data_IF_107875499191
#
_entry.id   IF_107875499191
#
_cell.length_a   1.000
_cell.length_b   1.000
_cell.length_c   1.000
_cell.angle_alpha   90.00
_cell.angle_beta   90.00
_cell.angle_gamma   90.00
#
_symmetry.space_group_name_H-M   'P 1'
#
loop_
_entity.id
_entity.type
_entity.pdbx_description
1 polymer ?
2 non-polymer ?
3 non-polymer ?
4 non-polymer ?
5 non-polymer ?
6 water ?
#
# COMPACT_ATOMS: atom_id res chain seq x y z
N UNK A 1 -13.08 27.01 20.57
CA UNK A 1 -14.56 26.81 20.46
C UNK A 1 -14.93 25.40 19.95
N UNK A 2 -14.08 24.83 19.10
CA UNK A 2 -14.35 23.54 18.44
C UNK A 2 -14.09 22.34 19.35
N UNK A 3 -12.99 22.36 20.11
CA UNK A 3 -12.62 21.30 21.05
C UNK A 3 -12.97 21.61 22.52
N UNK A 4 -13.74 22.67 22.75
CA UNK A 4 -14.18 23.05 24.10
C UNK A 4 -15.62 22.67 24.32
N UNK A 5 -15.91 22.06 25.46
CA UNK A 5 -17.26 21.56 25.74
C UNK A 5 -18.16 22.66 26.33
N UNK A 6 -19.30 22.92 25.70
CA UNK A 6 -20.30 23.84 26.23
C UNK A 6 -21.35 23.05 27.01
N UNK A 7 -21.80 21.92 26.46
CA UNK A 7 -22.67 20.97 27.18
C UNK A 7 -22.43 19.51 26.81
N UNK A 8 -22.57 18.62 27.80
CA UNK A 8 -22.55 17.19 27.58
C UNK A 8 -23.75 16.62 28.31
N UNK A 9 -24.49 15.71 27.67
CA UNK A 9 -25.59 15.06 28.38
C UNK A 9 -25.93 13.69 27.82
N UNK A 10 -26.56 12.87 28.66
CA UNK A 10 -27.02 11.57 28.24
C UNK A 10 -28.41 11.70 27.60
N UNK A 11 -28.59 11.08 26.44
CA UNK A 11 -29.84 11.09 25.66
C UNK A 11 -30.25 9.70 25.26
N UNK A 12 -31.51 9.58 24.81
CA UNK A 12 -32.00 8.39 24.14
C UNK A 12 -31.90 7.19 25.07
N UNK A 13 -32.63 7.29 26.18
CA UNK A 13 -32.58 6.29 27.24
C UNK A 13 -31.21 6.16 27.86
N UNK A 14 -30.45 7.27 27.85
CA UNK A 14 -29.04 7.30 28.26
C UNK A 14 -28.08 6.39 27.45
N UNK A 15 -28.52 5.92 26.27
CA UNK A 15 -27.67 5.08 25.39
C UNK A 15 -26.73 5.90 24.51
N UNK A 16 -26.82 7.22 24.61
CA UNK A 16 -26.08 8.12 23.73
C UNK A 16 -25.60 9.29 24.60
N UNK A 17 -24.41 9.80 24.33
CA UNK A 17 -23.93 11.02 24.95
C UNK A 17 -23.87 12.04 23.84
N UNK A 18 -24.42 13.21 24.09
CA UNK A 18 -24.32 14.30 23.12
C UNK A 18 -23.42 15.37 23.72
N UNK A 19 -22.57 15.94 22.87
CA UNK A 19 -21.74 17.06 23.23
C UNK A 19 -22.06 18.24 22.33
N UNK A 20 -22.41 19.35 22.95
CA UNK A 20 -22.46 20.64 22.24
C UNK A 20 -21.09 21.31 22.45
N UNK A 21 -20.41 21.63 21.36
CA UNK A 21 -19.10 22.31 21.40
C UNK A 21 -19.37 23.81 21.42
N UNK A 22 -18.33 24.60 21.73
CA UNK A 22 -18.49 26.07 21.83
C UNK A 22 -18.67 26.77 20.47
N UNK A 23 -18.30 26.10 19.38
CA UNK A 23 -18.71 26.55 18.04
C UNK A 23 -20.20 26.22 17.71
N UNK A 24 -20.93 25.59 18.62
CA UNK A 24 -22.34 25.22 18.40
C UNK A 24 -22.54 23.90 17.62
N UNK A 25 -21.47 23.27 17.14
CA UNK A 25 -21.57 21.92 16.55
C UNK A 25 -21.89 20.86 17.62
N UNK A 26 -22.48 19.75 17.19
CA UNK A 26 -22.90 18.70 18.12
C UNK A 26 -22.28 17.40 17.69
N UNK A 27 -21.90 16.55 18.65
CA UNK A 27 -21.39 15.20 18.36
C UNK A 27 -22.16 14.20 19.22
N UNK A 28 -22.38 13.01 18.68
CA UNK A 28 -23.03 11.93 19.41
C UNK A 28 -22.07 10.74 19.59
N UNK A 29 -22.06 10.15 20.78
CA UNK A 29 -21.21 9.03 21.12
C UNK A 29 -22.00 7.94 21.81
N UNK A 30 -22.05 6.74 21.19
CA UNK A 30 -22.80 5.69 21.83
C UNK A 30 -22.25 5.33 23.17
N UNK A 31 -23.13 5.11 24.12
CA UNK A 31 -22.71 4.67 25.41
C UNK A 31 -21.81 3.43 25.37
N UNK A 32 -22.17 2.42 24.55
CA UNK A 32 -21.36 1.16 24.45
C UNK A 32 -19.94 1.42 23.98
N UNK A 33 -19.78 2.34 23.04
CA UNK A 33 -18.47 2.68 22.51
C UNK A 33 -17.62 3.42 23.58
N UNK A 34 -18.24 4.31 24.35
CA UNK A 34 -17.56 4.98 25.45
C UNK A 34 -17.08 3.98 26.50
N UNK A 35 -17.94 3.08 26.94
CA UNK A 35 -17.53 2.09 27.94
C UNK A 35 -16.43 1.16 27.42
N UNK A 36 -16.60 0.71 26.16
CA UNK A 36 -15.59 -0.13 25.46
C UNK A 36 -14.25 0.58 25.45
N UNK A 37 -14.30 1.90 25.34
CA UNK A 37 -13.07 2.68 25.23
C UNK A 37 -12.66 3.52 26.43
N UNK A 38 -13.11 3.10 27.60
CA UNK A 38 -12.62 3.68 28.87
C UNK A 38 -11.11 3.63 28.93
N UNK A 39 -10.47 4.78 29.19
CA UNK A 39 -9.00 4.78 29.26
C UNK A 39 -8.40 4.50 30.63
N UNK A 40 -9.21 4.11 31.62
CA UNK A 40 -8.71 3.90 32.96
C UNK A 40 -7.75 2.69 32.93
N UNK A 41 -6.98 2.52 33.99
CA UNK A 41 -5.90 1.54 33.99
C UNK A 41 -6.44 0.11 34.13
N UNK A 42 -7.71 -0.04 34.53
CA UNK A 42 -8.36 -1.36 34.49
C UNK A 42 -8.65 -1.82 33.04
N UNK A 43 -9.10 -0.87 32.22
CA UNK A 43 -9.61 -1.12 30.88
C UNK A 43 -8.61 -0.96 29.76
N UNK A 44 -7.49 -0.32 30.05
CA UNK A 44 -6.60 0.13 29.01
C UNK A 44 -5.15 0.11 29.51
N UNK A 45 -4.27 -0.56 28.76
CA UNK A 45 -2.86 -0.71 29.15
C UNK A 45 -2.09 0.40 28.47
N UNK A 46 -1.76 1.44 29.24
CA UNK A 46 -1.16 2.61 28.67
C UNK A 46 0.19 2.33 28.00
N UNK A 47 1.01 1.44 28.57
CA UNK A 47 2.33 1.22 27.99
C UNK A 47 2.23 0.59 26.57
N UNK A 48 1.19 -0.19 26.33
CA UNK A 48 0.96 -0.80 25.01
C UNK A 48 -0.01 -0.02 24.13
N UNK A 49 -0.64 1.01 24.70
CA UNK A 49 -1.78 1.70 24.07
C UNK A 49 -2.78 0.66 23.52
N UNK A 50 -3.24 -0.25 24.39
CA UNK A 50 -4.12 -1.35 23.99
C UNK A 50 -5.26 -1.53 24.98
N UNK A 51 -6.39 -2.07 24.49
CA UNK A 51 -7.56 -2.33 25.33
C UNK A 51 -7.33 -3.61 26.13
N UNK A 52 -7.52 -3.55 27.45
CA UNK A 52 -7.50 -4.75 28.31
C UNK A 52 -8.91 -5.30 28.49
N UNK A 53 -9.87 -4.39 28.41
CA UNK A 53 -11.26 -4.72 28.60
C UNK A 53 -11.68 -5.84 27.65
N UNK A 54 -12.29 -6.86 28.18
CA UNK A 54 -12.75 -7.97 27.35
C UNK A 54 -14.15 -7.70 26.79
N UNK A 55 -14.45 -8.28 25.62
CA UNK A 55 -15.82 -8.20 25.05
C UNK A 55 -16.81 -8.75 26.07
N UNK A 56 -16.38 -9.77 26.79
CA UNK A 56 -17.18 -10.45 27.82
C UNK A 56 -17.57 -9.52 28.96
N UNK A 57 -16.76 -8.51 29.24
CA UNK A 57 -17.09 -7.52 30.26
C UNK A 57 -18.07 -6.46 29.78
N UNK A 58 -18.41 -6.45 28.50
CA UNK A 58 -19.12 -5.30 27.95
C UNK A 58 -20.62 -5.60 27.85
N UNK A 59 -21.43 -4.77 28.52
CA UNK A 59 -22.86 -4.81 28.40
C UNK A 59 -23.26 -4.03 27.17
N UNK A 60 -23.68 -4.74 26.12
CA UNK A 60 -23.99 -4.07 24.86
C UNK A 60 -25.23 -3.15 24.96
N UNK A 61 -26.04 -3.33 26.00
CA UNK A 61 -27.23 -2.52 26.25
C UNK A 61 -27.00 -1.43 27.31
N UNK A 62 -25.73 -1.18 27.65
CA UNK A 62 -25.37 -0.24 28.68
C UNK A 62 -25.90 1.16 28.35
N UNK A 63 -26.30 1.87 29.39
CA UNK A 63 -26.53 3.31 29.32
C UNK A 63 -25.70 4.06 30.35
N UNK A 64 -25.51 5.36 30.15
CA UNK A 64 -24.77 6.19 31.13
C UNK A 64 -25.62 6.35 32.42
N UNK A 65 -25.08 6.04 33.60
CA UNK A 65 -25.81 6.26 34.85
C UNK A 65 -25.75 7.73 35.31
N UNK A 66 -24.55 8.32 35.23
CA UNK A 66 -24.38 9.73 35.54
C UNK A 66 -23.28 10.34 34.70
N UNK A 67 -23.38 11.65 34.50
CA UNK A 67 -22.35 12.40 33.76
C UNK A 67 -22.27 13.83 34.29
N UNK A 68 -21.04 14.30 34.48
CA UNK A 68 -20.76 15.71 34.65
C UNK A 68 -19.63 16.05 33.71
N UNK A 69 -19.44 17.35 33.48
CA UNK A 69 -18.42 17.80 32.54
C UNK A 69 -17.84 19.13 32.94
N UNK A 70 -16.70 19.43 32.38
CA UNK A 70 -16.16 20.77 32.39
C UNK A 70 -15.74 20.99 30.95
N UNK A 71 -14.97 22.04 30.69
CA UNK A 71 -14.70 22.46 29.32
C UNK A 71 -13.79 21.49 28.57
N UNK A 72 -12.97 20.73 29.30
CA UNK A 72 -11.99 19.85 28.66
C UNK A 72 -12.26 18.35 28.84
N UNK A 73 -13.25 17.97 29.66
CA UNK A 73 -13.44 16.58 30.06
C UNK A 73 -14.87 16.24 30.42
N UNK A 74 -15.26 14.99 30.18
CA UNK A 74 -16.48 14.45 30.71
C UNK A 74 -16.14 13.33 31.69
N UNK A 75 -16.96 13.22 32.72
CA UNK A 75 -16.75 12.29 33.83
C UNK A 75 -18.04 11.49 33.96
N UNK A 76 -17.95 10.18 33.75
CA UNK A 76 -19.11 9.32 33.60
C UNK A 76 -19.08 8.24 34.65
N UNK A 77 -20.23 7.99 35.27
CA UNK A 77 -20.41 6.81 36.08
C UNK A 77 -21.29 5.83 35.32
N UNK A 78 -21.00 4.55 35.51
CA UNK A 78 -21.73 3.51 34.82
C UNK A 78 -22.65 2.75 35.77
N UNK A 79 -23.64 2.02 35.22
CA UNK A 79 -24.57 1.35 36.12
C UNK A 79 -23.96 0.39 37.15
N UNK A 80 -22.83 -0.26 36.82
CA UNK A 80 -22.17 -1.18 37.75
C UNK A 80 -21.13 -0.47 38.61
N UNK A 81 -21.20 0.86 38.64
CA UNK A 81 -20.32 1.73 39.44
C UNK A 81 -18.92 1.92 38.87
N UNK A 82 -18.65 1.36 37.69
CA UNK A 82 -17.43 1.72 36.99
C UNK A 82 -17.44 3.23 36.65
N UNK A 83 -16.24 3.80 36.62
CA UNK A 83 -16.07 5.24 36.44
C UNK A 83 -15.13 5.53 35.28
N UNK A 84 -15.51 6.42 34.37
CA UNK A 84 -14.68 6.78 33.23
C UNK A 84 -14.53 8.31 33.02
N UNK A 85 -13.34 8.72 32.57
CA UNK A 85 -13.07 10.09 32.16
C UNK A 85 -12.62 10.14 30.71
N UNK A 86 -13.15 11.09 29.95
CA UNK A 86 -12.76 11.27 28.54
C UNK A 86 -12.39 12.72 28.30
N UNK A 87 -11.32 12.89 27.54
CA UNK A 87 -10.79 14.21 27.20
C UNK A 87 -11.48 14.75 25.96
N UNK A 88 -11.74 16.06 25.95
CA UNK A 88 -12.49 16.69 24.87
C UNK A 88 -11.90 16.47 23.49
N UNK A 89 -10.58 16.57 23.39
CA UNK A 89 -9.92 16.53 22.09
C UNK A 89 -9.87 15.12 21.54
N UNK A 90 -9.65 14.16 22.43
CA UNK A 90 -9.77 12.73 22.11
C UNK A 90 -11.14 12.44 21.52
N UNK A 91 -12.19 12.85 22.22
CA UNK A 91 -13.59 12.73 21.76
C UNK A 91 -13.86 13.42 20.40
N UNK A 92 -13.42 14.67 20.27
CA UNK A 92 -13.64 15.44 19.04
C UNK A 92 -13.05 14.75 17.82
N UNK A 93 -11.81 14.30 17.94
CA UNK A 93 -11.12 13.56 16.90
C UNK A 93 -11.92 12.33 16.39
N UNK A 94 -12.58 11.62 17.32
CA UNK A 94 -13.23 10.32 17.04
C UNK A 94 -14.72 10.43 16.81
N UNK A 95 -15.18 11.66 16.59
CA UNK A 95 -16.52 12.01 16.16
C UNK A 95 -17.00 11.13 14.99
N UNK A 96 -18.24 10.68 15.09
CA UNK A 96 -18.83 9.72 14.14
C UNK A 96 -19.48 10.36 12.90
N UNK A 97 -19.42 11.68 12.77
CA UNK A 97 -19.89 12.31 11.54
C UNK A 97 -19.03 11.84 10.35
N UNK A 98 -19.66 11.82 9.18
CA UNK A 98 -19.00 11.33 7.98
C UNK A 98 -17.74 12.14 7.73
N UNK A 99 -17.87 13.46 7.90
CA UNK A 99 -16.75 14.39 7.65
C UNK A 99 -15.58 14.16 8.57
N UNK A 100 -15.87 13.99 9.87
CA UNK A 100 -14.80 13.79 10.86
C UNK A 100 -14.15 12.42 10.69
N UNK A 101 -14.95 11.38 10.37
CA UNK A 101 -14.37 10.04 10.15
C UNK A 101 -13.46 10.01 8.91
N UNK A 102 -13.91 10.65 7.83
CA UNK A 102 -13.15 10.69 6.58
C UNK A 102 -11.85 11.47 6.74
N UNK A 103 -11.91 12.57 7.48
CA UNK A 103 -10.72 13.36 7.75
C UNK A 103 -9.63 12.56 8.43
N UNK A 104 -10.04 11.83 9.45
CA UNK A 104 -9.15 10.97 10.22
C UNK A 104 -8.61 9.82 9.38
N UNK A 105 -9.48 9.19 8.56
CA UNK A 105 -9.03 8.15 7.61
C UNK A 105 -7.95 8.63 6.65
N UNK A 106 -8.10 9.85 6.13
CA UNK A 106 -7.05 10.45 5.31
C UNK A 106 -5.71 10.61 6.02
N UNK A 107 -5.75 10.95 7.30
CA UNK A 107 -4.53 11.12 8.09
C UNK A 107 -3.89 9.79 8.35
N UNK A 108 -4.69 8.76 8.54
CA UNK A 108 -4.15 7.45 8.84
C UNK A 108 -3.54 6.80 7.60
N UNK A 109 -4.22 6.94 6.46
CA UNK A 109 -3.94 6.09 5.28
C UNK A 109 -3.41 6.78 4.03
N UNK A 110 -3.33 8.11 4.04
CA UNK A 110 -2.77 8.86 2.89
C UNK A 110 -3.35 8.43 1.53
N UNK A 111 -4.68 8.44 1.37
CA UNK A 111 -5.30 7.84 0.20
C UNK A 111 -5.09 8.52 -1.14
N UNK A 112 -4.71 9.80 -1.15
CA UNK A 112 -4.60 10.56 -2.39
C UNK A 112 -3.62 9.93 -3.41
N UNK A 113 -4.06 9.78 -4.67
CA UNK A 113 -3.20 9.38 -5.79
C UNK A 113 -3.22 10.47 -6.88
N UNK A 114 -2.07 10.68 -7.52
CA UNK A 114 -2.00 11.43 -8.76
C UNK A 114 -1.76 10.44 -9.89
N UNK A 115 -2.80 10.19 -10.67
CA UNK A 115 -2.76 9.33 -11.85
C UNK A 115 -1.93 9.97 -12.93
N UNK A 116 -1.27 9.16 -13.74
CA UNK A 116 -0.39 9.71 -14.78
C UNK A 116 -0.29 8.79 -16.01
N UNK A 117 0.13 9.38 -17.12
CA UNK A 117 0.46 8.68 -18.35
C UNK A 117 1.87 9.01 -18.80
N UNK A 118 2.06 9.05 -20.12
CA UNK A 118 3.36 9.33 -20.71
C UNK A 118 3.96 10.69 -20.30
N UNK A 119 3.11 11.60 -19.81
CA UNK A 119 3.55 12.94 -19.37
C UNK A 119 4.25 12.97 -18.01
N UNK A 120 4.26 11.84 -17.30
CA UNK A 120 4.93 11.78 -15.99
C UNK A 120 6.27 12.52 -15.95
N UNK A 121 6.45 13.31 -14.89
CA UNK A 121 7.74 13.86 -14.47
C UNK A 121 8.19 12.96 -13.35
N UNK A 122 9.25 12.19 -13.58
CA UNK A 122 9.66 11.19 -12.62
C UNK A 122 10.17 11.84 -11.32
N UNK A 123 9.45 11.66 -10.19
CA UNK A 123 9.92 12.32 -8.98
C UNK A 123 11.28 11.76 -8.61
N UNK A 124 12.19 12.64 -8.18
CA UNK A 124 13.58 12.31 -8.06
C UNK A 124 14.16 12.99 -6.81
N UNK A 125 14.88 12.20 -6.02
CA UNK A 125 15.54 12.69 -4.82
C UNK A 125 16.92 12.13 -4.76
N UNK A 126 17.74 12.70 -3.88
CA UNK A 126 19.07 12.18 -3.67
C UNK A 126 19.06 11.06 -2.63
N UNK A 127 19.78 9.99 -2.94
CA UNK A 127 19.85 8.78 -2.12
C UNK A 127 20.35 9.06 -0.70
N UNK A 128 21.55 9.63 -0.59
CA UNK A 128 22.15 9.88 0.74
C UNK A 128 21.32 10.88 1.55
N UNK A 129 20.71 11.86 0.89
CA UNK A 129 19.82 12.81 1.61
C UNK A 129 18.66 12.11 2.28
N UNK A 130 18.10 11.13 1.56
CA UNK A 130 16.96 10.36 2.02
C UNK A 130 17.36 9.55 3.23
N UNK A 131 18.55 8.95 3.20
CA UNK A 131 19.05 8.21 4.35
C UNK A 131 19.38 9.13 5.51
N UNK A 132 19.86 10.33 5.22
CA UNK A 132 20.28 11.27 6.27
C UNK A 132 19.11 12.08 6.87
N UNK A 133 18.17 12.58 6.06
CA UNK A 133 17.20 13.59 6.52
C UNK A 133 15.76 13.13 6.49
N UNK A 134 15.04 13.39 7.58
CA UNK A 134 13.67 12.94 7.70
C UNK A 134 12.77 13.71 6.75
N UNK A 135 13.06 15.01 6.58
CA UNK A 135 12.34 15.83 5.60
C UNK A 135 12.38 15.17 4.19
N UNK A 136 13.53 14.63 3.80
CA UNK A 136 13.67 13.97 2.51
C UNK A 136 13.00 12.58 2.49
N UNK A 137 13.26 11.77 3.50
CA UNK A 137 12.66 10.44 3.60
C UNK A 137 11.13 10.56 3.66
N UNK A 138 10.65 11.63 4.28
CA UNK A 138 9.23 11.90 4.29
C UNK A 138 8.70 12.21 2.89
N UNK A 139 9.43 13.04 2.16
CA UNK A 139 9.06 13.36 0.80
C UNK A 139 9.08 12.09 -0.07
N UNK A 140 10.06 11.25 0.19
CA UNK A 140 10.27 10.00 -0.54
C UNK A 140 9.02 9.12 -0.42
N UNK A 141 8.65 8.76 0.80
CA UNK A 141 7.57 7.82 1.01
C UNK A 141 6.20 8.37 0.68
N UNK A 142 5.96 9.65 0.97
CA UNK A 142 4.68 10.27 0.65
C UNK A 142 4.52 10.35 -0.86
N UNK A 143 5.59 10.66 -1.58
CA UNK A 143 5.53 10.65 -3.03
C UNK A 143 5.40 9.23 -3.60
N UNK A 144 6.14 8.28 -3.02
CA UNK A 144 5.95 6.86 -3.34
C UNK A 144 4.48 6.50 -3.27
N UNK A 145 3.80 6.93 -2.20
CA UNK A 145 2.42 6.55 -1.96
C UNK A 145 1.48 7.23 -2.95
N UNK A 146 1.71 8.51 -3.19
CA UNK A 146 0.80 9.34 -3.96
C UNK A 146 0.97 9.12 -5.48
N UNK A 147 2.21 9.15 -5.96
CA UNK A 147 2.51 9.03 -7.38
C UNK A 147 2.76 7.56 -7.78
N UNK A 148 3.28 6.76 -6.86
CA UNK A 148 3.50 5.33 -7.12
C UNK A 148 4.95 5.07 -7.46
N UNK A 149 5.73 6.11 -7.69
CA UNK A 149 7.15 5.87 -7.93
C UNK A 149 8.00 7.08 -7.57
N UNK A 150 9.20 6.79 -7.07
CA UNK A 150 10.21 7.79 -6.85
C UNK A 150 11.55 7.22 -7.26
N UNK A 151 12.30 7.98 -8.03
CA UNK A 151 13.65 7.59 -8.37
C UNK A 151 14.65 8.26 -7.41
N UNK A 152 15.62 7.52 -6.93
CA UNK A 152 16.67 8.11 -6.08
C UNK A 152 17.97 8.06 -6.86
N UNK A 153 18.66 9.19 -6.89
CA UNK A 153 19.92 9.30 -7.64
C UNK A 153 21.10 9.43 -6.68
N UNK A 154 22.27 9.08 -7.17
CA UNK A 154 23.52 9.20 -6.43
C UNK A 154 23.85 8.07 -5.47
N UNK A 155 23.29 6.88 -5.66
CA UNK A 155 23.73 5.75 -4.86
C UNK A 155 25.11 5.28 -5.38
N UNK A 156 25.76 4.39 -4.66
CA UNK A 156 26.96 3.74 -5.19
C UNK A 156 26.60 2.85 -6.39
N UNK A 157 27.63 2.32 -7.04
CA UNK A 157 27.46 1.33 -8.09
C UNK A 157 27.84 -0.05 -7.54
N UNK A 158 27.38 -0.34 -6.33
CA UNK A 158 27.81 -1.52 -5.59
C UNK A 158 26.59 -2.14 -4.89
N UNK A 159 26.57 -3.48 -4.72
CA UNK A 159 25.51 -4.11 -3.91
C UNK A 159 25.37 -3.51 -2.51
N UNK A 160 24.19 -3.63 -1.93
CA UNK A 160 24.00 -3.17 -0.57
C UNK A 160 23.23 -1.87 -0.41
N UNK A 161 22.97 -1.16 -1.52
CA UNK A 161 22.22 0.09 -1.41
C UNK A 161 20.73 -0.13 -1.09
N UNK A 162 20.10 -1.12 -1.71
CA UNK A 162 18.66 -1.34 -1.40
C UNK A 162 18.47 -1.77 0.06
N UNK A 163 19.45 -2.47 0.62
CA UNK A 163 19.42 -2.83 2.04
C UNK A 163 19.38 -1.60 2.92
N UNK A 164 20.20 -0.60 2.61
CA UNK A 164 20.21 0.65 3.38
C UNK A 164 18.83 1.29 3.37
N UNK A 165 18.15 1.22 2.23
CA UNK A 165 16.80 1.78 2.09
C UNK A 165 15.82 0.95 2.89
N UNK A 166 16.03 -0.36 2.89
CA UNK A 166 15.18 -1.28 3.63
C UNK A 166 15.18 -0.98 5.12
N UNK A 167 16.39 -0.75 5.66
CA UNK A 167 16.55 -0.34 7.05
C UNK A 167 15.95 1.05 7.27
N UNK A 168 16.14 1.97 6.34
CA UNK A 168 15.52 3.28 6.52
C UNK A 168 14.00 3.09 6.68
N UNK A 169 13.40 2.17 5.94
CA UNK A 169 11.97 1.91 6.08
C UNK A 169 11.73 1.14 7.39
N UNK A 170 12.55 0.14 7.64
CA UNK A 170 12.34 -0.74 8.79
C UNK A 170 12.96 -2.08 8.51
N UNK A 171 12.33 -2.82 7.61
CA UNK A 171 12.89 -4.05 7.11
C UNK A 171 12.27 -4.40 5.76
N UNK A 172 13.06 -5.17 5.02
CA UNK A 172 12.70 -5.74 3.72
C UNK A 172 11.84 -7.02 3.86
N UNK A 173 11.12 -7.34 2.79
CA UNK A 173 10.20 -8.46 2.74
C UNK A 173 10.93 -9.67 2.14
N UNK A 174 11.22 -10.67 2.94
CA UNK A 174 11.94 -11.89 2.47
C UNK A 174 11.05 -12.76 1.59
N UNK A 175 11.59 -13.19 0.45
CA UNK A 175 10.91 -14.14 -0.43
C UNK A 175 11.88 -15.26 -0.83
N UNK A 176 11.37 -16.21 -1.62
CA UNK A 176 12.15 -17.32 -2.13
C UNK A 176 13.29 -16.88 -3.02
N UNK A 177 13.25 -15.64 -3.51
CA UNK A 177 14.38 -15.10 -4.28
C UNK A 177 15.43 -14.39 -3.39
N UNK A 178 15.19 -14.36 -2.08
CA UNK A 178 16.19 -13.87 -1.11
C UNK A 178 15.79 -12.56 -0.46
N UNK A 179 16.64 -12.05 0.44
CA UNK A 179 16.40 -10.74 1.05
C UNK A 179 16.56 -9.67 -0.01
N UNK A 180 17.57 -9.84 -0.86
CA UNK A 180 17.80 -9.04 -2.06
C UNK A 180 18.15 -10.04 -3.14
N UNK A 181 18.05 -9.63 -4.39
CA UNK A 181 18.27 -10.52 -5.53
C UNK A 181 18.91 -9.73 -6.66
N UNK A 182 19.61 -10.44 -7.53
CA UNK A 182 20.45 -9.84 -8.55
C UNK A 182 19.79 -10.11 -9.89
N UNK A 183 19.37 -9.04 -10.57
CA UNK A 183 18.78 -9.14 -11.89
C UNK A 183 19.92 -9.08 -12.90
N UNK A 184 20.29 -10.24 -13.41
CA UNK A 184 21.31 -10.37 -14.45
C UNK A 184 21.07 -11.65 -15.20
N UNK A 185 21.70 -11.80 -16.37
CA UNK A 185 21.62 -13.01 -17.20
C UNK A 185 22.30 -14.17 -16.48
N UNK A 186 21.58 -15.28 -16.29
CA UNK A 186 22.12 -16.43 -15.57
C UNK A 186 21.88 -17.74 -16.33
N UNK A 187 22.88 -18.63 -16.25
CA UNK A 187 22.82 -19.96 -16.82
C UNK A 187 21.76 -20.75 -16.08
N UNK A 188 20.93 -21.50 -16.80
CA UNK A 188 19.84 -22.24 -16.17
C UNK A 188 18.95 -21.31 -15.34
N UNK A 189 18.63 -20.15 -15.90
CA UNK A 189 17.81 -19.15 -15.18
C UNK A 189 16.56 -19.78 -14.59
N UNK A 190 16.34 -19.56 -13.30
CA UNK A 190 15.11 -19.98 -12.65
C UNK A 190 13.94 -18.98 -12.87
N UNK A 191 14.16 -17.94 -13.67
CA UNK A 191 13.17 -16.88 -13.83
C UNK A 191 13.49 -16.10 -15.10
N UNK A 192 12.47 -15.76 -15.88
CA UNK A 192 12.71 -14.99 -17.10
C UNK A 192 13.39 -13.65 -16.78
N UNK A 193 13.19 -13.14 -15.56
CA UNK A 193 13.90 -11.91 -15.15
C UNK A 193 15.43 -12.04 -15.31
N UNK A 194 15.95 -13.26 -15.08
CA UNK A 194 17.39 -13.54 -15.08
C UNK A 194 17.91 -14.01 -16.46
N UNK A 195 17.42 -13.33 -17.51
CA UNK A 195 17.83 -13.53 -18.89
C UNK A 195 17.97 -12.16 -19.52
N UNK A 196 18.38 -12.10 -20.79
CA UNK A 196 18.42 -10.85 -21.59
C UNK A 196 17.11 -10.50 -22.34
N UNK A 197 16.08 -11.30 -22.11
CA UNK A 197 14.83 -11.13 -22.79
C UNK A 197 14.05 -9.90 -22.36
N UNK A 198 13.11 -9.54 -23.21
CA UNK A 198 12.20 -8.44 -22.96
C UNK A 198 11.25 -8.89 -21.85
N UNK A 199 10.94 -7.99 -20.91
CA UNK A 199 9.86 -8.23 -19.96
C UNK A 199 8.76 -7.26 -20.33
N UNK A 200 7.62 -7.79 -20.78
CA UNK A 200 6.45 -6.97 -20.97
C UNK A 200 5.94 -6.51 -19.60
N UNK A 201 4.92 -5.64 -19.63
CA UNK A 201 4.38 -5.06 -18.39
C UNK A 201 3.89 -6.17 -17.49
N UNK A 202 4.34 -6.11 -16.25
CA UNK A 202 3.89 -7.02 -15.25
C UNK A 202 4.03 -6.39 -13.86
N UNK A 203 3.39 -7.02 -12.88
CA UNK A 203 3.69 -6.81 -11.47
C UNK A 203 4.52 -8.00 -11.03
N UNK A 204 5.36 -7.80 -10.00
CA UNK A 204 6.16 -8.88 -9.42
C UNK A 204 5.37 -9.72 -8.45
N UNK A 205 5.57 -11.02 -8.60
CA UNK A 205 5.17 -12.05 -7.64
C UNK A 205 3.67 -12.22 -7.46
N UNK A 206 2.90 -12.19 -8.56
CA UNK A 206 1.50 -12.64 -8.38
C UNK A 206 1.39 -14.12 -7.97
N UNK A 207 2.46 -14.91 -8.08
CA UNK A 207 2.44 -16.29 -7.55
C UNK A 207 2.27 -16.35 -6.03
N UNK A 208 2.43 -15.21 -5.35
CA UNK A 208 2.10 -15.13 -3.91
C UNK A 208 0.70 -14.52 -3.72
N UNK A 209 -0.04 -15.01 -2.73
CA UNK A 209 -1.33 -14.42 -2.43
C UNK A 209 -1.22 -13.02 -1.87
N UNK A 210 -0.07 -12.68 -1.29
CA UNK A 210 0.19 -11.29 -0.87
C UNK A 210 1.42 -10.75 -1.62
N UNK A 211 1.22 -10.28 -2.86
CA UNK A 211 2.42 -9.83 -3.56
C UNK A 211 3.11 -8.64 -2.84
N UNK A 212 4.44 -8.51 -2.97
CA UNK A 212 5.17 -7.35 -2.47
C UNK A 212 4.46 -6.02 -2.79
N UNK A 213 4.31 -5.16 -1.79
CA UNK A 213 3.68 -3.84 -1.99
C UNK A 213 4.57 -2.87 -2.71
N UNK A 214 5.86 -2.89 -2.37
CA UNK A 214 6.80 -1.91 -2.84
C UNK A 214 8.04 -2.63 -3.32
N UNK A 215 8.56 -2.17 -4.46
CA UNK A 215 9.75 -2.75 -5.04
C UNK A 215 10.84 -1.71 -5.08
N UNK A 216 12.05 -2.15 -4.84
CA UNK A 216 13.23 -1.32 -4.92
C UNK A 216 14.17 -1.95 -5.96
N UNK A 217 14.69 -1.14 -6.87
CA UNK A 217 15.56 -1.65 -7.95
C UNK A 217 16.69 -0.69 -8.17
N UNK A 218 17.90 -1.20 -8.05
CA UNK A 218 19.11 -0.40 -8.04
C UNK A 218 19.97 -0.82 -9.21
N UNK A 219 20.29 0.14 -10.07
CA UNK A 219 21.17 -0.14 -11.20
C UNK A 219 22.63 -0.10 -10.75
N UNK A 220 23.29 -1.27 -10.80
CA UNK A 220 24.71 -1.43 -10.49
C UNK A 220 25.52 -1.24 -11.80
N UNK A 221 25.03 -1.88 -12.86
CA UNK A 221 25.67 -1.90 -14.17
C UNK A 221 24.56 -1.89 -15.21
N UNK A 222 24.76 -1.10 -16.26
CA UNK A 222 23.80 -0.92 -17.35
C UNK A 222 24.47 -1.21 -18.68
N UNK A 223 23.68 -1.63 -19.66
CA UNK A 223 24.17 -1.99 -20.98
C UNK A 223 23.69 -0.96 -21.99
N UNK A 224 24.50 -0.75 -23.03
CA UNK A 224 24.06 0.14 -24.12
C UNK A 224 23.26 -0.60 -25.19
N UNK A 225 23.14 -1.93 -25.07
CA UNK A 225 22.50 -2.69 -26.14
C UNK A 225 20.98 -2.79 -26.03
N UNK A 226 20.41 -2.16 -25.00
CA UNK A 226 18.96 -2.25 -24.70
C UNK A 226 18.78 -2.05 -23.20
N UNK A 227 17.75 -2.66 -22.63
CA UNK A 227 17.55 -2.63 -21.18
C UNK A 227 16.88 -1.38 -20.61
N UNK A 228 16.20 -0.61 -21.46
CA UNK A 228 15.43 0.53 -20.98
C UNK A 228 14.31 0.01 -20.11
N UNK A 229 13.85 0.86 -19.20
CA UNK A 229 12.73 0.56 -18.31
C UNK A 229 11.47 1.23 -18.86
N UNK A 230 10.34 0.61 -18.57
CA UNK A 230 9.04 1.16 -18.90
C UNK A 230 8.13 0.95 -17.71
N UNK A 231 7.35 1.97 -17.40
CA UNK A 231 6.32 1.85 -16.37
C UNK A 231 4.98 2.35 -16.90
N UNK A 232 3.92 1.95 -16.23
CA UNK A 232 2.58 2.39 -16.57
C UNK A 232 1.83 2.46 -15.25
N UNK A 233 0.86 3.36 -15.15
CA UNK A 233 0.05 3.51 -13.93
C UNK A 233 -1.17 2.61 -14.07
N UNK A 234 -1.12 1.42 -13.46
CA UNK A 234 -2.19 0.44 -13.57
C UNK A 234 -3.57 0.99 -13.17
N UNK A 235 -3.62 1.91 -12.20
CA UNK A 235 -4.94 2.42 -11.79
C UNK A 235 -5.47 3.29 -12.92
N UNK A 236 -4.58 4.04 -13.56
CA UNK A 236 -4.98 4.88 -14.69
C UNK A 236 -5.45 4.00 -15.83
N UNK A 237 -4.69 2.95 -16.13
CA UNK A 237 -5.06 2.03 -17.21
C UNK A 237 -6.42 1.36 -16.93
N UNK A 238 -6.69 0.96 -15.69
CA UNK A 238 -7.93 0.26 -15.39
C UNK A 238 -9.12 1.19 -15.53
N UNK A 239 -8.92 2.45 -15.20
CA UNK A 239 -9.96 3.42 -15.37
C UNK A 239 -10.28 3.60 -16.85
N UNK A 240 -9.25 3.72 -17.68
CA UNK A 240 -9.48 3.79 -19.12
C UNK A 240 -10.15 2.52 -19.66
N UNK A 241 -9.77 1.35 -19.16
CA UNK A 241 -10.38 0.08 -19.61
C UNK A 241 -11.85 -0.03 -19.24
N UNK A 242 -12.20 0.33 -18.01
CA UNK A 242 -13.61 0.31 -17.60
C UNK A 242 -14.47 1.15 -18.52
N UNK A 243 -13.94 2.30 -18.93
CA UNK A 243 -14.65 3.24 -19.78
C UNK A 243 -14.76 2.74 -21.22
N UNK A 244 -13.62 2.33 -21.80
CA UNK A 244 -13.57 1.86 -23.18
C UNK A 244 -14.21 0.50 -23.42
N UNK A 245 -14.07 -0.40 -22.45
CA UNK A 245 -14.46 -1.79 -22.63
C UNK A 245 -15.01 -2.35 -21.33
N UNK A 246 -16.23 -1.97 -20.98
CA UNK A 246 -16.73 -2.41 -19.70
C UNK A 246 -16.68 -3.92 -19.56
N UNK A 247 -16.92 -4.62 -20.65
CA UNK A 247 -16.96 -6.08 -20.60
C UNK A 247 -15.59 -6.70 -20.33
N UNK A 248 -14.55 -6.19 -20.97
CA UNK A 248 -13.19 -6.60 -20.65
C UNK A 248 -12.86 -6.29 -19.19
N UNK A 249 -13.32 -5.13 -18.71
CA UNK A 249 -13.11 -4.78 -17.31
C UNK A 249 -13.79 -5.74 -16.36
N UNK A 250 -15.05 -6.07 -16.62
CA UNK A 250 -15.78 -7.04 -15.80
C UNK A 250 -15.11 -8.44 -15.78
N UNK A 251 -14.57 -8.89 -16.91
CA UNK A 251 -13.91 -10.22 -16.97
C UNK A 251 -12.61 -10.24 -16.15
N UNK A 252 -11.77 -9.25 -16.36
CA UNK A 252 -10.50 -9.19 -15.62
C UNK A 252 -10.64 -8.94 -14.12
N UNK A 253 -11.71 -8.26 -13.72
CA UNK A 253 -11.97 -8.02 -12.30
C UNK A 253 -12.80 -9.11 -11.63
N UNK A 254 -13.27 -10.10 -12.38
CA UNK A 254 -14.00 -11.21 -11.77
C UNK A 254 -13.38 -12.60 -11.98
N UNK A 255 -12.42 -12.75 -12.87
CA UNK A 255 -11.91 -14.06 -13.21
C UNK A 255 -10.69 -14.42 -12.41
N UNK A 256 -10.77 -15.53 -11.68
CA UNK A 256 -9.58 -16.05 -10.99
C UNK A 256 -8.58 -16.76 -11.94
N UNK A 257 -7.36 -16.24 -11.97
CA UNK A 257 -6.28 -16.71 -12.80
C UNK A 257 -5.26 -17.38 -11.91
N UNK A 258 -4.73 -18.53 -12.35
CA UNK A 258 -3.79 -19.28 -11.55
C UNK A 258 -2.38 -18.82 -11.88
N UNK A 259 -1.56 -18.55 -10.86
CA UNK A 259 -0.14 -18.24 -11.08
C UNK A 259 0.69 -19.32 -10.44
N UNK A 260 1.89 -19.54 -10.96
CA UNK A 260 2.76 -20.63 -10.50
C UNK A 260 4.25 -20.25 -10.53
N UNK A 261 5.02 -20.83 -9.61
CA UNK A 261 6.48 -20.62 -9.60
C UNK A 261 7.14 -21.80 -8.89
N UNK A 262 7.88 -22.59 -9.65
CA UNK A 262 8.50 -23.80 -9.14
C UNK A 262 9.98 -23.73 -9.49
N UNK A 263 10.84 -23.98 -8.51
CA UNK A 263 12.30 -23.86 -8.71
C UNK A 263 13.08 -23.83 -7.40
N UNK A 264 14.32 -23.40 -7.48
CA UNK A 264 15.20 -23.35 -6.31
C UNK A 264 15.93 -22.04 -6.34
N UNK A 265 15.89 -21.29 -5.23
CA UNK A 265 16.74 -20.08 -5.11
C UNK A 265 17.17 -19.93 -3.66
N UNK A 266 16.57 -19.02 -2.90
CA UNK A 266 16.88 -18.92 -1.48
C UNK A 266 16.61 -20.28 -0.83
N UNK A 267 15.62 -20.97 -1.39
CA UNK A 267 15.12 -22.19 -0.90
C UNK A 267 14.53 -22.95 -2.06
N UNK A 268 14.19 -24.21 -1.89
CA UNK A 268 13.44 -24.90 -2.93
C UNK A 268 11.96 -24.57 -2.77
N UNK A 269 11.28 -24.37 -3.88
CA UNK A 269 9.92 -23.89 -3.81
C UNK A 269 9.02 -24.42 -4.90
N UNK A 270 7.74 -24.54 -4.55
CA UNK A 270 6.68 -24.86 -5.49
C UNK A 270 5.48 -24.03 -5.07
N UNK A 271 5.31 -22.88 -5.71
CA UNK A 271 4.36 -21.89 -5.27
C UNK A 271 3.19 -21.80 -6.26
N UNK A 272 1.97 -21.68 -5.72
CA UNK A 272 0.72 -21.59 -6.50
C UNK A 272 -0.21 -20.52 -5.92
N UNK A 273 -0.83 -19.71 -6.77
CA UNK A 273 -1.85 -18.78 -6.29
C UNK A 273 -2.98 -18.66 -7.29
N UNK A 274 -4.07 -18.02 -6.84
CA UNK A 274 -5.17 -17.56 -7.67
C UNK A 274 -5.39 -16.09 -7.36
N UNK A 275 -5.56 -15.25 -8.40
CA UNK A 275 -5.84 -13.82 -8.27
C UNK A 275 -6.71 -13.36 -9.41
N UNK A 276 -7.60 -12.41 -9.13
CA UNK A 276 -8.17 -11.57 -10.16
C UNK A 276 -7.12 -10.56 -10.61
N UNK A 277 -6.92 -10.44 -11.91
CA UNK A 277 -5.88 -9.54 -12.46
C UNK A 277 -6.12 -8.07 -12.04
N UNK A 278 -7.38 -7.66 -12.07
CA UNK A 278 -7.80 -6.38 -11.58
C UNK A 278 -8.57 -6.66 -10.33
N UNK A 279 -7.98 -6.30 -9.19
CA UNK A 279 -8.57 -6.60 -7.91
C UNK A 279 -9.30 -5.37 -7.34
N UNK A 280 -10.62 -5.53 -7.09
CA UNK A 280 -11.48 -4.45 -6.59
C UNK A 280 -11.73 -4.59 -5.10
N UNK A 281 -11.86 -3.47 -4.39
CA UNK A 281 -12.36 -3.52 -3.02
C UNK A 281 -13.90 -3.65 -3.03
N UNK A 282 -14.51 -3.66 -1.85
CA UNK A 282 -15.94 -3.90 -1.72
C UNK A 282 -16.76 -2.76 -2.31
N UNK A 283 -16.15 -1.60 -2.49
CA UNK A 283 -16.83 -0.49 -3.14
C UNK A 283 -16.57 -0.44 -4.62
N UNK A 284 -15.87 -1.44 -5.16
CA UNK A 284 -15.60 -1.48 -6.60
C UNK A 284 -14.39 -0.68 -7.06
N UNK A 285 -13.53 -0.24 -6.14
CA UNK A 285 -12.35 0.55 -6.54
C UNK A 285 -11.17 -0.38 -6.71
N UNK A 286 -10.38 -0.15 -7.73
CA UNK A 286 -9.24 -0.98 -7.98
C UNK A 286 -8.22 -0.70 -6.90
N UNK A 287 -7.80 -1.76 -6.19
CA UNK A 287 -6.79 -1.65 -5.14
C UNK A 287 -5.51 -2.36 -5.50
N UNK A 288 -5.58 -3.36 -6.39
CA UNK A 288 -4.37 -4.04 -6.82
C UNK A 288 -4.53 -4.66 -8.20
N UNK A 289 -3.40 -4.68 -8.91
CA UNK A 289 -3.24 -5.35 -10.17
C UNK A 289 -2.29 -6.50 -9.89
N UNK A 290 -2.72 -7.69 -10.30
CA UNK A 290 -1.95 -8.93 -10.13
C UNK A 290 -1.72 -9.60 -11.50
N UNK A 291 -0.56 -9.36 -12.09
CA UNK A 291 -0.32 -9.86 -13.44
C UNK A 291 1.14 -9.96 -13.83
N UNK A 292 1.62 -11.19 -14.01
CA UNK A 292 2.89 -11.46 -14.66
C UNK A 292 2.64 -12.60 -15.67
N UNK A 293 2.94 -12.33 -16.94
CA UNK A 293 2.60 -13.26 -18.01
C UNK A 293 3.53 -14.43 -18.03
N UNK A 294 4.70 -14.23 -17.46
CA UNK A 294 5.68 -15.29 -17.35
C UNK A 294 5.17 -16.35 -16.40
N UNK A 295 4.56 -15.91 -15.30
CA UNK A 295 4.19 -16.81 -14.21
C UNK A 295 2.74 -17.20 -14.18
N UNK A 296 1.94 -16.63 -15.06
CA UNK A 296 0.58 -17.13 -15.24
C UNK A 296 0.65 -18.63 -15.63
N UNK A 297 -0.09 -19.47 -14.91
CA UNK A 297 0.03 -20.90 -15.08
C UNK A 297 -0.58 -21.41 -16.42
N UNK A 298 -0.18 -22.61 -16.82
CA UNK A 298 -0.78 -23.33 -17.98
C UNK A 298 -2.17 -23.81 -17.56
N UNK A 299 -2.27 -24.15 -16.29
CA UNK A 299 -3.53 -24.46 -15.63
C UNK A 299 -4.41 -23.22 -15.64
N UNK A 300 -5.64 -23.37 -16.10
CA UNK A 300 -6.54 -22.24 -16.16
C UNK A 300 -7.90 -22.76 -15.80
N UNK A 301 -8.30 -22.42 -14.57
CA UNK A 301 -9.44 -22.99 -13.88
C UNK A 301 -10.68 -22.18 -14.19
N UNK A 302 -11.13 -22.24 -15.44
CA UNK A 302 -12.42 -21.67 -15.84
C UNK A 302 -13.13 -22.60 -16.86
N UNK A 303 -14.46 -22.44 -17.02
CA UNK A 303 -15.15 -23.29 -18.01
C UNK A 303 -14.65 -22.97 -19.41
N UNK A 304 -14.76 -23.94 -20.32
CA UNK A 304 -14.11 -23.78 -21.62
C UNK A 304 -14.61 -22.51 -22.35
N UNK A 305 -15.91 -22.20 -22.20
CA UNK A 305 -16.53 -21.06 -22.90
C UNK A 305 -16.03 -19.68 -22.46
N UNK A 306 -15.49 -19.60 -21.25
CA UNK A 306 -14.92 -18.36 -20.74
C UNK A 306 -13.47 -18.10 -21.12
N UNK A 307 -12.81 -19.09 -21.72
CA UNK A 307 -11.39 -19.00 -22.04
C UNK A 307 -11.10 -17.96 -23.09
N UNK A 308 -11.68 -18.08 -24.28
CA UNK A 308 -11.27 -17.17 -25.32
C UNK A 308 -11.63 -15.70 -24.97
N UNK A 309 -12.83 -15.50 -24.40
CA UNK A 309 -13.15 -14.13 -23.98
C UNK A 309 -12.18 -13.57 -22.91
N UNK A 310 -11.67 -14.40 -22.01
CA UNK A 310 -10.64 -13.95 -21.06
C UNK A 310 -9.46 -13.43 -21.82
N UNK A 311 -8.97 -14.23 -22.78
CA UNK A 311 -7.83 -13.79 -23.56
C UNK A 311 -8.07 -12.50 -24.32
N UNK A 312 -9.26 -12.34 -24.87
CA UNK A 312 -9.57 -11.11 -25.59
C UNK A 312 -9.54 -9.89 -24.64
N UNK A 313 -10.09 -10.03 -23.44
CA UNK A 313 -10.02 -9.01 -22.38
C UNK A 313 -8.58 -8.65 -22.04
N UNK A 314 -7.79 -9.67 -21.76
CA UNK A 314 -6.39 -9.44 -21.39
C UNK A 314 -5.66 -8.67 -22.48
N UNK A 315 -5.89 -9.07 -23.73
CA UNK A 315 -5.27 -8.41 -24.86
C UNK A 315 -5.61 -6.93 -24.89
N UNK A 316 -6.89 -6.60 -24.71
CA UNK A 316 -7.29 -5.18 -24.66
C UNK A 316 -6.52 -4.47 -23.57
N UNK A 317 -6.42 -5.11 -22.41
CA UNK A 317 -5.80 -4.50 -21.23
C UNK A 317 -4.34 -4.19 -21.51
N UNK A 318 -3.65 -5.13 -22.15
CA UNK A 318 -2.23 -4.99 -22.47
C UNK A 318 -2.01 -3.96 -23.56
N UNK A 319 -2.85 -3.96 -24.59
CA UNK A 319 -2.77 -2.90 -25.61
C UNK A 319 -2.87 -1.50 -24.99
N UNK A 320 -3.78 -1.32 -24.02
CA UNK A 320 -3.91 -0.06 -23.30
C UNK A 320 -2.64 0.31 -22.56
N UNK A 321 -2.04 -0.67 -21.88
CA UNK A 321 -0.78 -0.44 -21.20
C UNK A 321 0.30 0.02 -22.15
N UNK A 322 0.32 -0.58 -23.34
CA UNK A 322 1.34 -0.27 -24.34
C UNK A 322 1.07 1.03 -25.11
N UNK A 323 -0.08 1.65 -24.94
CA UNK A 323 -0.39 2.86 -25.68
C UNK A 323 0.60 3.98 -25.35
N UNK A 324 0.96 4.78 -26.35
CA UNK A 324 1.90 5.91 -26.17
C UNK A 324 1.41 6.94 -25.15
N UNK A 325 0.12 7.04 -24.93
CA UNK A 325 -0.43 7.95 -23.88
C UNK A 325 -0.20 7.46 -22.43
N UNK A 326 -0.09 6.15 -22.24
CA UNK A 326 -0.03 5.57 -20.91
C UNK A 326 1.38 5.34 -20.40
N UNK A 327 2.26 4.86 -21.25
CA UNK A 327 3.53 4.39 -20.76
C UNK A 327 4.62 5.45 -20.71
N UNK A 328 5.53 5.25 -19.76
CA UNK A 328 6.65 6.15 -19.55
C UNK A 328 7.91 5.30 -19.61
N UNK A 329 8.84 5.70 -20.46
CA UNK A 329 10.05 4.99 -20.74
C UNK A 329 11.24 5.80 -20.23
N UNK A 330 12.24 5.15 -19.69
CA UNK A 330 13.44 5.81 -19.20
C UNK A 330 14.49 4.74 -19.11
N UNK A 331 15.72 5.12 -18.89
CA UNK A 331 16.80 4.16 -18.80
C UNK A 331 17.57 4.50 -17.55
N UNK A 332 17.73 3.48 -16.70
CA UNK A 332 18.47 3.62 -15.46
C UNK A 332 19.98 3.62 -15.75
N UNK A 333 20.71 4.42 -14.97
CA UNK A 333 22.15 4.43 -14.97
C UNK A 333 22.67 3.94 -13.65
N UNK A 334 23.90 3.40 -13.63
CA UNK A 334 24.54 2.99 -12.41
C UNK A 334 24.42 4.04 -11.32
N UNK A 335 23.97 3.64 -10.13
CA UNK A 335 23.72 4.62 -9.08
C UNK A 335 22.27 5.04 -8.95
N UNK A 336 21.44 4.75 -9.94
CA UNK A 336 20.01 5.04 -9.81
C UNK A 336 19.33 3.94 -9.05
N UNK A 337 18.37 4.32 -8.21
CA UNK A 337 17.46 3.37 -7.57
C UNK A 337 16.02 3.78 -7.89
N UNK A 338 15.16 2.84 -8.30
CA UNK A 338 13.75 3.16 -8.37
C UNK A 338 13.03 2.41 -7.26
N UNK A 339 12.07 3.09 -6.64
CA UNK A 339 11.25 2.57 -5.58
C UNK A 339 9.82 2.81 -6.06
N UNK A 340 9.01 1.78 -6.14
CA UNK A 340 7.67 2.00 -6.65
C UNK A 340 6.63 1.09 -6.06
N UNK A 341 5.38 1.48 -6.23
CA UNK A 341 4.22 0.75 -5.75
C UNK A 341 3.93 -0.41 -6.70
N UNK A 342 4.21 -1.63 -6.25
CA UNK A 342 4.12 -2.83 -7.09
C UNK A 342 2.70 -3.41 -7.13
N UNK A 343 1.78 -2.80 -6.38
CA UNK A 343 0.35 -3.08 -6.45
C UNK A 343 -0.38 -2.24 -7.53
N UNK A 344 0.22 -1.12 -7.91
CA UNK A 344 -0.45 -0.16 -8.77
C UNK A 344 0.25 -0.08 -10.12
N UNK A 345 1.57 0.10 -10.15
CA UNK A 345 2.28 0.22 -11.43
C UNK A 345 2.48 -1.16 -12.06
N UNK A 346 2.57 -1.22 -13.38
CA UNK A 346 3.23 -2.37 -14.02
C UNK A 346 4.55 -1.92 -14.60
N UNK A 347 5.51 -2.81 -14.66
CA UNK A 347 6.80 -2.40 -15.13
C UNK A 347 7.34 -3.42 -16.08
N UNK A 348 8.31 -2.99 -16.87
CA UNK A 348 8.96 -3.86 -17.80
C UNK A 348 10.33 -3.43 -18.23
N UNK A 349 10.87 -4.19 -19.15
CA UNK A 349 12.25 -4.00 -19.55
C UNK A 349 12.38 -4.36 -21.03
N UNK A 350 13.16 -3.58 -21.79
CA UNK A 350 13.52 -3.95 -23.17
C UNK A 350 14.62 -5.01 -23.19
N UNK A 351 14.59 -5.89 -24.20
CA UNK A 351 15.63 -6.91 -24.37
C UNK A 351 16.99 -6.26 -24.58
N UNK A 352 18.04 -7.00 -24.28
CA UNK A 352 19.39 -6.53 -24.54
C UNK A 352 20.20 -7.72 -25.02
N UNK A 353 21.49 -7.51 -25.28
CA UNK A 353 22.27 -8.57 -25.92
C UNK A 353 23.01 -9.40 -24.87
N UNK A 354 22.90 -10.72 -24.99
CA UNK A 354 23.74 -11.65 -24.23
C UNK A 354 25.23 -11.46 -24.57
N UNK A 355 26.11 -11.79 -23.63
CA UNK A 355 27.54 -11.86 -23.93
C UNK A 355 28.30 -12.64 -22.88
N UNK A 356 29.63 -12.66 -22.97
CA UNK A 356 30.43 -13.51 -22.10
C UNK A 356 30.59 -12.87 -20.73
N UNK A 357 30.68 -11.55 -20.68
CA UNK A 357 30.69 -10.89 -19.40
C UNK A 357 29.30 -10.34 -19.09
N UNK A 358 29.10 -9.98 -17.82
CA UNK A 358 27.82 -9.46 -17.38
C UNK A 358 27.79 -8.00 -17.78
N UNK A 359 26.88 -7.63 -18.67
CA UNK A 359 26.78 -6.26 -19.16
C UNK A 359 25.79 -5.46 -18.33
N UNK A 360 25.03 -6.13 -17.47
CA UNK A 360 23.86 -5.52 -16.86
C UNK A 360 23.52 -6.20 -15.56
N UNK A 361 23.32 -5.40 -14.51
CA UNK A 361 23.17 -5.91 -13.16
C UNK A 361 22.34 -4.93 -12.35
N UNK A 362 21.17 -5.38 -11.92
CA UNK A 362 20.36 -4.65 -10.97
C UNK A 362 20.30 -5.44 -9.66
N UNK A 363 20.20 -4.75 -8.51
CA UNK A 363 19.81 -5.40 -7.26
C UNK A 363 18.43 -4.90 -6.84
N UNK A 364 17.53 -5.85 -6.58
CA UNK A 364 16.18 -5.54 -6.18
C UNK A 364 15.86 -6.10 -4.80
N UNK A 365 14.81 -5.57 -4.21
CA UNK A 365 14.24 -6.10 -2.96
C UNK A 365 12.80 -5.67 -2.90
N UNK A 366 12.07 -6.21 -1.94
CA UNK A 366 10.68 -5.89 -1.73
C UNK A 366 10.45 -5.34 -0.32
N UNK A 367 9.41 -4.54 -0.16
CA UNK A 367 8.92 -4.22 1.15
C UNK A 367 7.40 -4.27 1.19
N UNK A 368 6.86 -4.51 2.38
CA UNK A 368 5.44 -4.58 2.64
C UNK A 368 4.88 -3.17 2.86
N UNK A 369 3.71 -2.91 2.28
CA UNK A 369 3.10 -1.56 2.37
C UNK A 369 2.80 -1.13 3.82
N UNK A 370 2.50 -2.10 4.68
CA UNK A 370 2.23 -1.75 6.10
C UNK A 370 3.48 -1.28 6.85
N UNK A 371 4.63 -1.85 6.46
CA UNK A 371 5.91 -1.47 6.98
C UNK A 371 6.27 -0.06 6.46
N UNK A 372 5.96 0.20 5.19
CA UNK A 372 6.25 1.48 4.59
C UNK A 372 5.32 2.57 5.18
N UNK A 373 4.02 2.29 5.31
CA UNK A 373 3.08 3.26 5.86
C UNK A 373 3.41 3.57 7.32
N UNK A 374 3.79 2.53 8.07
CA UNK A 374 4.27 2.75 9.43
C UNK A 374 5.38 3.81 9.47
N UNK A 375 6.38 3.63 8.63
CA UNK A 375 7.50 4.58 8.59
C UNK A 375 7.00 5.96 8.11
N UNK A 376 6.06 5.96 7.18
CA UNK A 376 5.50 7.21 6.69
C UNK A 376 4.77 7.98 7.80
N UNK A 377 4.02 7.28 8.64
CA UNK A 377 3.30 7.93 9.73
C UNK A 377 4.21 8.52 10.76
N UNK A 378 5.27 7.79 11.10
CA UNK A 378 6.28 8.24 12.08
C UNK A 378 7.04 9.44 11.54
N UNK A 379 7.52 9.33 10.30
CA UNK A 379 8.22 10.43 9.66
C UNK A 379 7.40 11.71 9.65
N UNK A 380 6.10 11.62 9.33
CA UNK A 380 5.26 12.83 9.32
C UNK A 380 5.17 13.54 10.67
N UNK A 381 4.96 12.76 11.72
CA UNK A 381 4.89 13.26 13.08
C UNK A 381 6.19 13.97 13.45
N UNK A 382 7.33 13.42 13.04
CA UNK A 382 8.65 13.99 13.32
C UNK A 382 8.91 15.29 12.56
N UNK A 383 8.52 15.33 11.30
CA UNK A 383 8.78 16.48 10.43
C UNK A 383 7.82 17.64 10.70
N UNK A 384 6.56 17.33 10.99
CA UNK A 384 5.62 18.35 11.47
C UNK A 384 5.88 18.80 12.92
N UNK A 385 6.61 17.99 13.69
CA UNK A 385 7.06 18.37 15.06
C UNK A 385 8.58 18.40 15.17
#
# INVERSE_FOLDING_TARGET
>A
MACTIQKAEALDGAHLMQILWYDEEESLYPAVWLRDNCPCSDCYLDSAKARKLLVEALDVNIGIKGLIFDRKKVYITWPDEHYSEFQADWLKKRCFSKQARAKLQRELFFPECQYWGSELQLPTLDFEDVLRYDEHAYKWLSTLKKVGIVRLTGASDKPGEVSKLGKRMGFLYLTFYGHTWQVQDKIDANNVAYTTGKLSFHTDYPALHHPPGVQLLHCIKQTVTGGDSEIVDGFNVCQKLKKNNPQAFQILSSTFVDFTDIGVDYCDFSVQSKHKIIELDDKGQVVRINFNNATRDTIFDVPVERVQPFYAALKEFVDLMNSKESKFTFKMNPGDVITFDNWRLLHGRRSYEAGTEISRHLEGAYADWDVVMSRLRILRQRVENGN
#
